data_IF_948375862664
#
_entry.id   IF_948375862664
#
_cell.length_a   1.000
_cell.length_b   1.000
_cell.length_c   1.000
_cell.angle_alpha   90.00
_cell.angle_beta   90.00
_cell.angle_gamma   90.00
#
_symmetry.space_group_name_H-M   'P 1'
#
loop_
_entity.id
_entity.type
_entity.pdbx_description
1 polymer ?
#
# COMPACT_ATOMS: atom_id res chain seq x y z
N UNK A 1 -5.94 18.01 -15.82
CA UNK A 1 -6.15 16.78 -16.85
C UNK A 1 -7.81 16.48 -16.48
N UNK A 2 -8.39 15.38 -17.54
CA UNK A 2 -9.53 14.99 -17.30
C UNK A 2 -9.75 14.64 -15.73
N UNK A 3 -10.57 14.53 -15.10
CA UNK A 3 -10.78 13.32 -14.17
C UNK A 3 -10.74 11.95 -13.83
N UNK A 4 -11.56 11.69 -14.97
CA UNK A 4 -11.24 9.80 -15.05
C UNK A 4 -9.70 9.16 -15.41
N UNK A 5 -8.97 10.26 -16.13
CA UNK A 5 -7.35 9.68 -16.77
C UNK A 5 -6.87 10.05 -15.01
N UNK A 6 -7.10 11.19 -14.63
CA UNK A 6 -6.57 11.78 -13.26
C UNK A 6 -6.52 10.33 -12.09
N UNK A 7 -7.99 10.29 -11.70
CA UNK A 7 -8.69 8.72 -11.23
C UNK A 7 -7.73 7.14 -11.85
N UNK A 8 -7.55 6.87 -12.88
CA UNK A 8 -6.80 5.94 -13.46
C UNK A 8 -5.53 6.25 -12.88
N UNK A 9 -4.86 6.86 -13.33
CA UNK A 9 -3.24 7.45 -12.69
C UNK A 9 -3.62 6.87 -11.38
N UNK A 10 -3.81 7.53 -10.52
CA UNK A 10 -4.01 7.10 -9.01
C UNK A 10 -4.18 5.89 -8.82
N UNK A 11 -5.49 5.18 -9.41
CA UNK A 11 -5.97 3.79 -8.95
C UNK A 11 -4.31 2.75 -9.66
N UNK A 12 -3.83 3.51 -10.91
CA UNK A 12 -2.55 2.51 -10.95
C UNK A 12 -1.23 2.45 -9.89
N UNK A 13 -1.07 3.70 -9.21
CA UNK A 13 -0.05 3.93 -8.43
C UNK A 13 -0.75 3.20 -7.17
N UNK A 14 -2.25 2.95 -6.88
CA UNK A 14 -2.66 2.60 -5.67
C UNK A 14 -2.36 0.98 -5.80
N UNK A 15 -2.66 0.67 -7.26
CA UNK A 15 -3.05 -1.00 -6.93
C UNK A 15 -1.58 -1.91 -7.38
N UNK A 16 -0.34 -1.28 -8.06
CA UNK A 16 0.92 -1.33 -8.33
C UNK A 16 1.73 -1.35 -6.75
N UNK A 17 1.41 -0.62 -5.59
CA UNK A 17 2.17 -1.16 -4.56
C UNK A 17 1.58 -1.94 -4.10
N UNK A 18 -0.18 -1.69 -4.12
CA UNK A 18 -0.65 -2.77 -3.14
C UNK A 18 -0.23 -4.71 -3.36
N UNK A 19 -0.12 -4.76 -5.06
CA UNK A 19 0.61 -5.89 -5.19
C UNK A 19 1.53 -6.12 -4.98
N UNK A 20 3.07 -5.22 -4.79
CA UNK A 20 4.37 -5.05 -3.93
C UNK A 20 3.66 -5.49 -2.45
N UNK A 21 3.15 -4.68 -1.65
CA UNK A 21 2.81 -4.68 -0.10
C UNK A 21 2.37 -6.14 0.02
N UNK A 22 1.46 -6.46 -0.26
CA UNK A 22 0.29 -7.87 0.00
C UNK A 22 1.72 -8.80 -0.70
N UNK A 23 2.06 -8.80 -1.41
CA UNK A 23 3.37 -9.93 -1.70
C UNK A 23 4.65 -10.13 -0.57
N UNK A 24 4.57 -8.62 0.22
CA UNK A 24 5.96 -8.74 1.34
C UNK A 24 5.40 -9.18 2.23
N UNK A 25 3.87 -9.06 2.56
CA UNK A 25 3.23 -9.23 4.00
C UNK A 25 2.70 -10.78 3.75
N UNK A 26 2.51 -11.84 2.62
CA UNK A 26 2.59 -12.99 2.20
C UNK A 26 4.03 -13.74 2.72
N UNK A 27 5.13 -13.30 1.95
CA UNK A 27 6.37 -13.77 2.01
C UNK A 27 6.81 -13.60 2.94
N UNK A 28 6.69 -13.00 4.28
CA UNK A 28 6.83 -12.52 5.87
C UNK A 28 5.91 -13.94 6.30
N UNK A 29 4.35 -13.41 6.03
CA UNK A 29 3.88 -14.52 6.89
C UNK A 29 4.55 -15.82 7.18
N UNK A 30 4.50 -16.23 5.23
CA UNK A 30 4.57 -17.86 4.91
C UNK A 30 6.21 -17.86 5.62
N UNK A 31 7.06 -17.69 5.79
CA UNK A 31 8.34 -18.01 6.39
C UNK A 31 8.62 -18.44 7.73
N UNK A 32 7.48 -17.28 8.16
CA UNK A 32 7.16 -17.14 9.85
C UNK A 32 6.71 -18.95 10.37
N UNK A 33 5.77 -18.84 9.28
CA UNK A 33 5.30 -20.41 9.72
C UNK A 33 5.98 -21.85 9.64
N UNK A 34 7.08 -21.28 8.55
CA UNK A 34 8.44 -22.38 8.10
C UNK A 34 9.33 -22.09 8.91
N UNK A 35 9.54 -21.44 9.66
CA UNK A 35 10.98 -21.15 10.78
C UNK A 35 10.53 -21.68 12.03
N UNK A 36 8.88 -21.52 12.50
CA UNK A 36 8.53 -21.81 13.86
C UNK A 36 7.38 -22.65 14.06
N UNK A 37 7.72 -23.81 14.31
CA UNK A 37 6.37 -25.20 13.99
C UNK A 37 5.67 -25.13 15.20
N UNK A 38 5.88 -24.30 16.58
CA UNK A 38 4.65 -24.18 17.50
C UNK A 38 4.00 -23.25 17.26
N UNK A 39 3.85 -22.19 16.19
CA UNK A 39 2.75 -20.92 15.76
C UNK A 39 1.75 -22.43 15.07
N UNK A 40 0.03 -21.64 15.74
CA UNK A 40 -0.81 -22.68 15.38
C UNK A 40 -1.18 -21.71 13.99
N UNK A 41 -1.01 -22.73 12.92
CA UNK A 41 -1.37 -22.24 11.34
C UNK A 41 -3.04 -22.04 11.75
N UNK A 42 -3.56 -22.07 11.97
CA UNK A 42 -4.88 -21.86 11.63
C UNK A 42 -5.44 -20.18 12.32
N UNK A 43 -4.76 -20.03 13.72
CA UNK A 43 -4.88 -18.59 14.28
C UNK A 43 -4.10 -17.60 13.77
N UNK A 44 -2.71 -17.83 13.03
CA UNK A 44 -2.12 -17.02 12.39
C UNK A 44 -2.17 -16.57 11.48
N UNK A 45 -2.92 -17.91 10.39
CA UNK A 45 -3.68 -18.06 9.34
C UNK A 45 -4.89 -16.96 9.20
N UNK A 46 -5.39 -16.66 10.25
CA UNK A 46 -7.13 -15.94 10.51
C UNK A 46 -6.15 -14.36 11.10
N UNK A 47 -5.48 -14.31 11.89
CA UNK A 47 -4.81 -12.72 12.09
C UNK A 47 -4.47 -12.41 10.42
N UNK A 48 -3.78 -12.94 9.92
CA UNK A 48 -3.29 -12.50 8.35
C UNK A 48 -4.45 -11.79 7.66
N UNK A 49 -5.23 -12.84 7.27
CA UNK A 49 -6.57 -12.47 6.69
C UNK A 49 -7.19 -10.97 7.33
N UNK A 50 -7.20 -11.19 8.28
CA UNK A 50 -7.73 -9.98 9.17
C UNK A 50 -7.22 -8.73 9.10
N UNK A 51 -6.02 -8.84 9.09
CA UNK A 51 -5.04 -7.63 8.85
C UNK A 51 -5.41 -6.92 7.46
N UNK A 52 -5.55 -8.06 6.37
CA UNK A 52 -5.35 -7.67 4.82
C UNK A 52 -7.06 -7.48 5.03
N UNK A 53 -8.14 -7.31 5.87
CA UNK A 53 -9.58 -6.83 5.88
C UNK A 53 -10.52 -7.53 5.46
N UNK A 54 -10.43 -9.42 5.55
CA UNK A 54 -10.68 -10.31 4.80
C UNK A 54 -11.05 -11.01 6.08
N UNK A 55 -12.62 -11.51 6.13
CA UNK A 55 -13.42 -11.86 7.40
C UNK A 55 -13.43 -13.81 6.57
N UNK A 56 -13.29 -14.46 7.85
CA UNK A 56 -13.19 -16.25 7.17
C UNK A 56 -14.42 -16.29 8.72
N UNK A 57 -15.32 -17.56 8.73
CA UNK A 57 -16.07 -17.82 9.11
C UNK A 57 -15.27 -18.68 10.57
N UNK A 58 -16.00 -18.38 11.85
CA UNK A 58 -14.46 -18.92 12.95
C UNK A 58 -14.87 -20.51 13.14
N UNK A 59 -15.88 -21.28 12.12
CA UNK A 59 -16.16 -22.69 12.07
C UNK A 59 -15.29 -23.31 10.59
N UNK A 60 -13.99 -22.90 10.11
CA UNK A 60 -13.41 -23.07 8.93
C UNK A 60 -12.22 -22.62 9.32
N UNK A 61 -11.46 -24.32 9.25
CA UNK A 61 -9.89 -24.08 9.52
C UNK A 61 -9.44 -23.63 7.99
N UNK A 62 -8.55 -22.44 8.71
CA UNK A 62 -7.96 -21.49 7.56
C UNK A 62 -6.44 -21.78 7.55
N UNK A 63 -5.96 -22.57 6.30
CA UNK A 63 -4.61 -23.02 6.34
C UNK A 63 -4.02 -21.49 5.32
N UNK A 64 -2.67 -22.00 4.97
CA UNK A 64 -1.88 -21.26 4.25
C UNK A 64 -2.23 -21.77 2.77
N UNK A 65 -2.71 -22.56 2.28
CA UNK A 65 -2.89 -22.69 0.95
C UNK A 65 -3.81 -22.13 1.05
N UNK A 66 -5.07 -21.87 1.26
CA UNK A 66 -6.47 -21.01 1.70
C UNK A 66 -6.14 -19.43 1.67
N UNK A 67 -5.15 -18.85 2.39
CA UNK A 67 -4.37 -17.64 2.41
C UNK A 67 -3.46 -17.33 0.95
N UNK A 68 -2.95 -17.96 0.53
CA UNK A 68 -2.35 -18.23 -0.93
C UNK A 68 -3.38 -18.12 -1.68
N UNK A 69 -4.56 -18.57 -2.19
CA UNK A 69 -5.40 -18.25 -2.65
C UNK A 69 -6.54 -17.24 -2.72
N UNK A 70 -6.78 -17.08 -1.64
CA UNK A 70 -7.74 -15.58 -1.59
C UNK A 70 -6.65 -14.44 -1.79
N UNK A 71 -5.58 -13.96 -1.34
CA UNK A 71 -4.70 -13.31 -1.10
C UNK A 71 -3.35 -12.98 -2.37
N UNK A 72 -3.50 -14.19 -3.23
CA UNK A 72 -2.56 -14.15 -4.08
C UNK A 72 -2.70 -14.56 -5.67
N UNK A 73 -4.25 -15.04 -5.84
CA UNK A 73 -4.59 -15.53 -6.94
C UNK A 73 -5.40 -15.51 -7.46
N UNK A 74 -6.60 -15.05 -6.08
CA UNK A 74 -8.28 -15.01 -6.58
C UNK A 74 -8.52 -13.38 -7.21
N UNK A 75 -8.81 -13.26 -8.31
CA UNK A 75 -8.68 -12.40 -9.26
C UNK A 75 -10.40 -11.35 -8.72
N UNK A 76 -10.87 -11.46 -7.98
CA UNK A 76 -12.16 -11.20 -7.44
C UNK A 76 -11.75 -10.46 -6.04
N UNK A 77 -11.38 -11.14 -5.46
CA UNK A 77 -11.00 -10.51 -3.93
C UNK A 77 -10.33 -9.05 -4.03
N UNK A 78 -10.09 -8.25 -3.56
CA UNK A 78 -9.53 -6.57 -3.56
C UNK A 78 -8.27 -6.68 -2.71
N UNK A 79 -8.27 -7.62 -2.12
CA UNK A 79 -7.16 -7.65 -1.20
C UNK A 79 -5.64 -8.54 -1.98
N UNK A 80 -6.40 -9.18 -3.20
CA UNK A 80 -4.97 -10.35 -3.56
C UNK A 80 -4.43 -9.35 -4.76
N UNK A 81 -3.16 -10.15 -4.92
CA UNK A 81 -2.12 -9.90 -6.03
C UNK A 81 -2.83 -9.52 -7.14
N UNK A 82 -3.71 -10.53 -7.54
CA UNK A 82 -3.94 -10.84 -8.73
C UNK A 82 -4.97 -10.06 -8.78
N UNK A 83 -5.89 -9.48 -8.35
CA UNK A 83 -6.77 -8.62 -8.28
C UNK A 83 -6.25 -7.10 -8.97
N UNK A 84 -5.01 -6.87 -7.92
CA UNK A 84 -4.53 -5.65 -7.73
C UNK A 84 -3.92 -5.25 -9.14
N UNK A 85 -3.19 -6.43 -9.69
CA UNK A 85 -2.56 -6.46 -11.19
C UNK A 85 -3.51 -6.60 -12.36
N UNK A 86 -4.41 -7.37 -12.57
CA UNK A 86 -5.94 -6.79 -13.16
C UNK A 86 -5.91 -5.69 -13.25
N UNK A 87 -6.36 -4.70 -12.16
CA UNK A 87 -7.21 -3.66 -11.70
C UNK A 87 -6.38 -2.46 -12.13
N UNK A 88 -4.49 -2.89 -11.86
CA UNK A 88 -3.43 -1.67 -12.50
C UNK A 88 -4.00 -1.52 -14.03
N UNK A 89 -3.69 -2.71 -14.52
CA UNK A 89 -3.83 -3.19 -16.17
C UNK A 89 -4.70 -2.40 -16.59
N UNK A 90 -6.13 -2.79 -15.91
CA UNK A 90 -7.65 -2.12 -16.54
C UNK A 90 -7.69 -0.47 -16.36
N UNK A 91 -6.86 0.05 -15.35
CA UNK A 91 -6.90 1.66 -15.24
C UNK A 91 -5.74 2.08 -16.19
N UNK A 92 -4.53 1.05 -16.48
CA UNK A 92 -4.10 1.71 -17.79
C UNK A 92 -4.66 1.34 -19.20
N UNK A 93 -5.65 0.74 -19.18
CA UNK A 93 -5.88 0.53 -20.42
C UNK A 93 -7.12 2.14 -20.44
N UNK A 94 -7.75 2.56 -18.89
CA UNK A 94 -8.48 3.64 -19.64
C UNK A 94 -7.84 4.93 -19.67
N UNK A 95 -6.00 5.13 -19.24
CA UNK A 95 -5.28 6.26 -19.34
C UNK A 95 -4.65 5.90 -20.47
N UNK A 96 -5.00 5.12 -21.74
CA UNK A 96 -4.08 4.84 -22.56
C UNK A 96 -3.17 6.11 -23.07
N UNK A 97 -3.73 7.13 -23.73
CA UNK A 97 -3.80 7.95 -24.36
C UNK A 97 -2.34 9.04 -23.65
N UNK A 98 -2.36 8.74 -22.32
CA UNK A 98 -1.57 9.50 -21.62
C UNK A 98 -0.52 8.74 -21.13
N UNK A 99 -0.24 8.10 -20.78
CA UNK A 99 0.47 6.60 -19.79
C UNK A 99 1.63 6.12 -21.34
N UNK A 100 3.11 5.72 -21.18
CA UNK A 100 4.14 5.65 -22.22
C UNK A 100 3.65 3.87 -22.53
N UNK A 101 4.12 3.50 -23.58
CA UNK A 101 3.79 2.63 -24.03
C UNK A 101 4.76 1.48 -23.35
N UNK A 102 5.60 1.71 -22.85
CA UNK A 102 6.43 1.09 -22.06
C UNK A 102 5.73 0.60 -20.90
N UNK A 103 5.13 1.58 -20.03
CA UNK A 103 4.14 1.12 -18.73
C UNK A 103 3.06 0.52 -19.34
N UNK A 104 2.24 0.41 -20.17
CA UNK A 104 1.33 -0.56 -21.09
C UNK A 104 1.73 -2.30 -21.06
N UNK A 105 2.96 -2.30 -21.68
CA UNK A 105 3.13 -3.18 -21.99
C UNK A 105 3.70 -4.14 -20.20
N UNK A 106 4.59 -3.12 -19.77
CA UNK A 106 5.14 -4.31 -18.58
C UNK A 106 3.98 -4.48 -17.77
N UNK A 107 2.63 -3.70 -17.37
CA UNK A 107 1.26 -3.93 -16.82
C UNK A 107 0.55 -5.05 -17.98
N UNK A 108 0.17 -4.80 -19.08
CA UNK A 108 0.23 -5.70 -19.60
C UNK A 108 0.48 -7.22 -19.40
N UNK A 109 1.84 -6.94 -19.65
CA UNK A 109 2.82 -8.62 -19.67
C UNK A 109 2.52 -9.03 -18.49
N UNK A 110 2.71 -8.23 -17.63
CA UNK A 110 2.59 -8.90 -16.41
C UNK A 110 1.26 -9.46 -16.22
N UNK A 111 0.40 -8.88 -15.57
CA UNK A 111 -1.36 -9.47 -15.88
C UNK A 111 -1.39 -10.34 -16.40
N UNK A 112 -1.12 -10.74 -17.95
CA UNK A 112 -0.80 -11.91 -18.77
C UNK A 112 -0.38 -13.04 -18.49
N UNK A 113 0.76 -12.99 -17.16
CA UNK A 113 1.66 -13.52 -16.69
C UNK A 113 1.34 -14.14 -14.77
N UNK A 114 0.29 -13.45 -14.72
CA UNK A 114 -0.36 -14.27 -13.67
C UNK A 114 -0.74 -15.55 -13.56
N UNK A 115 0.12 -16.37 -12.80
CA UNK A 115 -0.84 -17.90 -12.33
C UNK A 115 -2.11 -17.70 -11.93
N UNK A 116 -3.18 -19.07 -12.73
CA UNK A 116 -4.39 -19.34 -11.34
C UNK A 116 -3.99 -19.92 -10.38
N UNK A 117 -3.19 -20.39 -10.33
CA UNK A 117 -2.24 -21.31 -8.89
C UNK A 117 -1.35 -20.95 -8.83
N UNK A 118 -0.31 -21.72 -7.51
CA UNK A 118 0.38 -21.47 -6.93
C UNK A 118 0.64 -22.29 -5.92
N UNK A 119 2.09 -23.13 -6.19
CA UNK A 119 2.33 -24.38 -5.40
C UNK A 119 3.33 -23.60 -4.49
N UNK A 120 2.86 -24.64 -2.70
CA UNK A 120 3.81 -23.77 -1.99
C UNK A 120 5.17 -23.38 -1.92
N UNK A 121 5.97 -24.44 -2.40
CA UNK A 121 6.59 -23.98 -2.89
C UNK A 121 7.75 -23.33 -3.68
N UNK A 122 6.52 -22.58 -4.15
CA UNK A 122 6.42 -21.67 -6.10
C UNK A 122 6.59 -20.17 -5.03
N UNK A 123 6.03 -20.15 -4.02
CA UNK A 123 5.32 -18.95 -3.41
C UNK A 123 6.69 -17.72 -3.05
N UNK A 124 7.12 -17.85 -2.91
CA UNK A 124 8.84 -17.17 -2.40
C UNK A 124 9.49 -16.37 -3.98
N UNK A 125 9.49 -17.45 -5.03
CA UNK A 125 9.76 -16.79 -6.32
C UNK A 125 8.50 -16.23 -6.60
N UNK A 126 7.73 -16.66 -6.62
CA UNK A 126 6.06 -15.91 -7.05
C UNK A 126 6.21 -14.69 -6.36
N UNK A 127 6.34 -14.38 -5.28
CA UNK A 127 6.62 -13.10 -4.84
C UNK A 127 7.78 -11.76 -5.07
N UNK A 128 8.50 -12.19 -4.79
CA UNK A 128 10.35 -12.14 -5.71
C UNK A 128 9.54 -11.15 -6.97
N UNK A 129 8.93 -12.34 -7.67
CA UNK A 129 8.92 -11.45 -9.20
C UNK A 129 7.55 -11.13 -9.28
N UNK A 130 6.62 -10.59 -8.75
CA UNK A 130 5.94 -9.38 -8.38
C UNK A 130 6.37 -8.55 -7.70
N UNK A 131 7.26 -8.63 -6.88
CA UNK A 131 8.01 -7.43 -6.65
C UNK A 131 9.08 -6.56 -7.38
N UNK A 132 9.64 -7.45 -8.84
CA UNK A 132 10.37 -7.05 -9.78
C UNK A 132 9.43 -6.23 -10.64
N UNK A 133 7.90 -6.93 -11.14
CA UNK A 133 7.21 -6.30 -11.48
C UNK A 133 6.84 -4.99 -11.46
N UNK A 134 6.28 -4.93 -10.37
CA UNK A 134 6.13 -3.42 -9.44
C UNK A 134 7.23 -2.30 -9.78
N UNK A 135 8.33 -3.02 -9.04
CA UNK A 135 9.44 -1.89 -9.66
C UNK A 135 9.82 -1.76 -11.08
N UNK A 136 9.77 -2.52 -11.46
CA UNK A 136 9.54 -2.11 -13.44
C UNK A 136 8.57 -1.34 -13.55
N UNK A 137 7.49 -1.55 -12.90
CA UNK A 137 6.49 -0.78 -13.51
C UNK A 137 6.81 1.23 -12.75
N UNK A 138 7.26 0.77 -11.91
CA UNK A 138 7.43 2.09 -10.97
C UNK A 138 8.99 3.05 -12.00
N UNK A 139 9.42 2.26 -11.87
CA UNK A 139 11.00 2.42 -12.46
C UNK A 139 10.60 3.06 -14.06
N UNK A 140 9.90 2.50 -14.82
CA UNK A 140 9.34 3.24 -16.21
C UNK A 140 8.78 4.59 -15.38
N UNK A 141 7.71 4.79 -14.72
CA UNK A 141 7.04 5.88 -14.44
C UNK A 141 8.14 7.59 -14.14
N UNK A 142 9.36 7.07 -12.91
CA UNK A 142 10.02 7.83 -12.39
C UNK A 142 10.83 8.11 -13.47
N UNK A 143 10.96 7.25 -14.81
CA UNK A 143 12.30 7.90 -15.68
C UNK A 143 11.75 7.80 -16.85
N UNK A 144 10.61 7.84 -17.20
CA UNK A 144 10.58 7.79 -18.53
C UNK A 144 9.00 9.02 -18.96
N UNK A 145 8.40 9.40 -17.68
CA UNK A 145 7.57 10.52 -17.61
C UNK A 145 7.92 12.10 -17.11
N UNK A 146 7.11 12.63 -17.51
CA UNK A 146 7.17 13.85 -17.00
C UNK A 146 6.67 14.21 -15.47
N UNK A 147 7.08 14.81 -14.64
CA UNK A 147 6.89 14.79 -13.56
C UNK A 147 5.77 16.05 -13.12
N UNK A 148 4.69 16.03 -14.18
CA UNK A 148 3.70 17.05 -14.29
C UNK A 148 2.49 16.58 -13.21
N UNK A 149 1.10 16.51 -13.45
CA UNK A 149 -0.12 16.49 -12.75
C UNK A 149 -0.17 14.84 -12.60
N UNK A 150 0.22 14.63 -14.03
CA UNK A 150 -0.33 12.88 -14.03
C UNK A 150 0.80 11.99 -12.95
N UNK A 151 1.89 12.50 -13.04
CA UNK A 151 3.18 11.70 -12.47
C UNK A 151 2.80 11.89 -10.86
N UNK A 152 1.94 13.41 -10.80
CA UNK A 152 1.48 13.60 -9.16
C UNK A 152 0.66 12.81 -8.74
N UNK A 153 -0.75 12.09 -9.94
CA UNK A 153 -1.68 11.47 -9.13
C UNK A 153 -1.18 9.92 -8.95
N UNK A 154 -0.17 9.24 -9.86
CA UNK A 154 0.47 8.21 -9.50
C UNK A 154 1.25 8.05 -8.41
N UNK A 155 1.97 9.06 -8.13
CA UNK A 155 2.68 9.06 -6.97
C UNK A 155 1.98 9.28 -5.66
N UNK A 156 0.77 10.31 -5.55
CA UNK A 156 -0.02 10.05 -4.39
C UNK A 156 -0.86 8.99 -4.04
N UNK A 157 -1.35 7.82 -5.40
CA UNK A 157 -1.69 6.60 -4.70
C UNK A 157 -0.65 5.92 -4.46
N UNK A 158 0.24 5.44 -4.81
CA UNK A 158 1.35 5.19 -4.44
C UNK A 158 2.19 5.26 -2.53
N UNK A 159 1.97 6.12 -2.55
CA UNK A 159 2.22 7.05 -1.36
C UNK A 159 0.93 6.67 -0.17
N UNK A 160 0.15 6.91 -0.56
CA UNK A 160 -0.96 6.78 0.51
C UNK A 160 -1.04 5.07 0.77
N UNK A 161 -0.97 4.25 -0.34
CA UNK A 161 -0.83 3.11 -1.09
C UNK A 161 -0.14 2.30 0.61
N UNK A 162 1.12 2.48 0.19
CA UNK A 162 2.59 2.28 1.53
C UNK A 162 2.61 2.79 1.96
N UNK A 163 1.91 3.94 2.63
CA UNK A 163 1.41 3.82 4.23
C UNK A 163 0.71 3.05 4.62
N UNK A 164 -0.15 2.61 4.21
CA UNK A 164 -1.28 1.71 4.49
C UNK A 164 -0.62 0.54 4.75
N UNK A 165 0.02 -0.06 3.34
CA UNK A 165 0.72 -1.25 3.73
C UNK A 165 2.04 -1.47 4.49
N UNK A 166 2.35 -0.56 5.19
CA UNK A 166 3.53 -0.29 5.91
C UNK A 166 2.95 -0.78 7.15
N UNK A 167 1.41 0.12 7.21
CA UNK A 167 0.71 -0.03 8.80
C UNK A 167 -0.10 -1.45 8.68
N UNK A 168 -0.17 -2.22 7.73
CA UNK A 168 -0.81 -3.18 8.40
C UNK A 168 0.51 -4.42 8.12
N UNK A 169 1.60 -4.23 7.60
CA UNK A 169 2.67 -4.86 7.93
C UNK A 169 3.25 -4.88 9.64
N UNK A 170 2.89 -3.71 10.08
CA UNK A 170 3.26 -3.90 11.33
C UNK A 170 2.23 -4.20 12.53
N UNK A 171 1.22 -3.84 11.82
CA UNK A 171 0.14 -4.70 12.97
C UNK A 171 0.36 -5.85 13.06
N UNK A 172 0.63 -6.65 12.09
CA UNK A 172 1.07 -8.01 11.62
C UNK A 172 2.26 -8.52 12.89
N UNK A 173 2.54 -7.71 13.64
CA UNK A 173 3.72 -8.11 14.66
C UNK A 173 2.54 -7.93 15.84
N UNK A 174 1.73 -7.13 16.33
CA UNK A 174 1.30 -7.11 17.44
C UNK A 174 0.02 -8.31 17.45
N UNK A 175 -0.58 -8.43 16.63
CA UNK A 175 -1.48 -10.17 16.84
C UNK A 175 -0.88 -11.13 17.82
N UNK A 176 0.02 -11.38 17.75
CA UNK A 176 0.75 -12.41 18.32
C UNK A 176 2.34 -12.35 19.47
N UNK A 177 1.88 -11.37 20.40
CA UNK A 177 2.66 -10.92 21.48
C UNK A 177 3.70 -11.64 21.31
N UNK A 178 3.94 -13.39 22.07
CA UNK A 178 4.41 -14.51 21.91
C UNK A 178 5.56 -14.98 20.77
N UNK A 179 4.79 -14.55 19.59
CA UNK A 179 4.62 -15.49 18.34
C UNK A 179 4.93 -14.97 16.86
N UNK A 180 4.90 -13.31 16.92
CA UNK A 180 4.77 -12.52 15.89
C UNK A 180 6.26 -12.16 14.82
N UNK A 181 6.13 -12.25 14.05
CA UNK A 181 7.75 -12.17 12.76
C UNK A 181 8.49 -11.06 13.68
N UNK A 182 10.12 -11.73 13.88
CA UNK A 182 10.94 -10.86 14.00
C UNK A 182 10.82 -9.20 13.39
N UNK A 183 11.39 -8.52 14.27
CA UNK A 183 12.06 -7.23 13.82
C UNK A 183 12.70 -7.54 12.40
N UNK A 184 13.66 -8.46 12.21
CA UNK A 184 14.51 -8.40 11.76
C UNK A 184 13.78 -8.95 9.73
N UNK A 185 12.81 -9.68 10.14
CA UNK A 185 11.71 -10.59 8.72
C UNK A 185 10.68 -9.26 8.53
N UNK A 186 10.60 -8.23 9.83
CA UNK A 186 9.92 -7.19 9.29
C UNK A 186 10.56 -6.14 8.22
N UNK A 187 11.64 -5.60 8.69
CA UNK A 187 12.66 -5.02 8.20
C UNK A 187 13.18 -5.58 6.70
N UNK A 188 13.48 -7.00 6.51
CA UNK A 188 13.92 -7.33 5.53
C UNK A 188 12.31 -7.43 4.49
N UNK A 189 11.14 -7.62 4.87
CA UNK A 189 10.41 -7.30 4.16
C UNK A 189 9.89 -5.93 3.52
N UNK A 190 10.01 -4.99 4.28
CA UNK A 190 10.12 -3.49 3.88
C UNK A 190 11.35 -3.42 2.91
N UNK A 191 12.33 -4.33 2.68
CA UNK A 191 13.48 -3.76 1.86
C UNK A 191 14.57 -2.74 2.93
N UNK A 192 14.07 -2.94 4.32
CA UNK A 192 15.03 -1.92 5.30
C UNK A 192 16.07 -2.13 5.30
N UNK A 193 16.38 -3.58 5.72
CA UNK A 193 17.14 -3.80 6.52
C UNK A 193 18.52 -3.39 6.42
N UNK A 194 19.36 -3.33 5.26
CA UNK A 194 20.53 -2.64 4.70
C UNK A 194 20.51 -1.26 5.03
N UNK A 195 19.23 -0.34 4.21
CA UNK A 195 19.31 1.35 5.27
C UNK A 195 19.26 1.40 7.00
N UNK A 196 18.71 0.29 7.14
CA UNK A 196 18.31 0.06 8.93
C UNK A 196 20.19 -0.20 9.67
N UNK A 197 20.64 -0.57 9.21
CA UNK A 197 22.28 -1.04 9.49
C UNK A 197 22.94 0.20 9.31
N UNK A 198 22.57 0.85 8.32
CA UNK A 198 23.49 2.43 7.91
C UNK A 198 23.31 3.22 9.38
N UNK A 199 22.03 2.88 9.53
CA UNK A 199 21.49 4.23 9.96
C UNK A 199 21.84 3.81 11.95
N UNK A 200 21.48 2.26 12.67
CA UNK A 200 22.00 1.83 13.80
C UNK A 200 22.86 1.09 13.67
N UNK A 201 23.32 0.81 12.79
CA UNK A 201 25.18 -0.15 13.02
C UNK A 201 24.96 -1.45 14.00
N UNK A 202 23.30 -2.14 14.30
CA UNK A 202 23.78 -3.11 15.43
C UNK A 202 22.61 -3.82 14.62
N UNK A 203 22.17 -5.49 16.13
CA UNK A 203 21.28 -6.22 15.56
C UNK A 203 19.74 -4.99 15.80
N UNK A 204 18.81 -5.43 15.35
CA UNK A 204 17.59 -4.65 15.17
C UNK A 204 17.32 -4.98 16.99
N UNK A 205 16.69 -3.84 17.18
CA UNK A 205 15.60 -3.63 18.47
C UNK A 205 14.67 -3.75 17.90
N UNK A 206 13.50 -4.19 18.73
CA UNK A 206 12.03 -3.48 18.68
C UNK A 206 11.32 -1.75 18.38
N UNK A 207 12.43 -1.11 19.35
CA UNK A 207 11.99 0.28 19.42
C UNK A 207 12.90 1.18 18.42
N UNK A 208 14.28 0.41 17.70
CA UNK A 208 15.06 1.03 16.69
C UNK A 208 14.29 0.54 15.21
N UNK A 209 13.63 -0.33 14.89
CA UNK A 209 13.23 -0.85 13.79
C UNK A 209 11.84 -0.69 13.63
N UNK A 210 10.97 -0.06 14.76
CA UNK A 210 9.66 0.69 14.98
C UNK A 210 10.42 2.45 14.57
N UNK A 211 10.93 2.67 15.12
CA UNK A 211 11.57 3.88 14.61
C UNK A 211 11.69 4.36 13.43
N UNK A 212 12.47 3.49 12.93
CA UNK A 212 12.81 2.99 10.97
C UNK A 212 12.19 3.38 10.47
N UNK A 213 10.99 2.39 10.95
CA UNK A 213 9.48 2.41 9.79
C UNK A 213 8.30 3.25 10.21
N UNK A 214 8.79 4.00 11.34
CA UNK A 214 7.44 4.78 11.36
C UNK A 214 8.03 6.47 11.29
N UNK A 215 8.83 6.49 11.59
CA UNK A 215 9.35 7.98 11.66
C UNK A 215 10.48 8.23 11.17
N UNK A 216 11.49 7.41 10.09
CA UNK A 216 12.25 7.85 9.27
C UNK A 216 12.19 8.37 7.87
N UNK A 217 12.45 9.79 8.03
CA UNK A 217 12.40 10.68 7.09
C UNK A 217 13.38 10.54 5.25
N UNK A 218 13.84 9.75 5.42
CA UNK A 218 14.59 9.55 3.99
C UNK A 218 14.29 8.30 3.70
N UNK A 219 13.96 7.13 4.33
CA UNK A 219 13.51 5.63 4.10
C UNK A 219 12.05 6.01 3.49
N UNK A 220 12.23 5.17 1.97
CA UNK A 220 10.69 5.81 1.26
C UNK A 220 9.40 4.70 1.78
N UNK A 221 9.82 4.05 2.78
CA UNK A 221 8.76 2.70 3.26
C UNK A 221 8.36 2.99 4.77
N UNK A 222 8.94 4.08 5.15
CA UNK A 222 8.44 4.73 6.46
C UNK A 222 7.01 5.26 6.40
N UNK A 223 6.06 5.66 7.34
CA UNK A 223 4.95 6.12 7.28
C UNK A 223 5.63 7.29 7.09
N UNK A 224 5.89 8.05 8.18
CA UNK A 224 6.38 9.54 7.75
C UNK A 224 6.59 9.65 6.61
N UNK A 225 7.65 9.19 6.07
CA UNK A 225 8.00 9.61 4.36
C UNK A 225 6.53 9.57 3.47
N UNK A 226 5.99 8.43 3.81
CA UNK A 226 4.69 8.08 2.79
C UNK A 226 3.99 8.73 2.68
N UNK A 227 3.41 9.37 4.33
CA UNK A 227 2.34 10.10 4.28
C UNK A 227 2.64 11.67 3.59
N UNK A 228 4.20 12.15 4.33
CA UNK A 228 4.85 13.56 3.63
C UNK A 228 4.82 13.70 2.18
N UNK A 229 5.03 12.62 1.78
CA UNK A 229 5.35 12.28 0.00
C UNK A 229 3.72 12.72 -0.82
N UNK A 230 2.56 11.49 -0.02
CA UNK A 230 1.16 12.13 -0.18
C UNK A 230 0.77 13.32 -0.02
N UNK A 231 1.15 14.22 0.94
CA UNK A 231 0.96 15.47 1.01
C UNK A 231 1.45 16.78 0.13
N UNK A 232 3.06 16.40 -0.25
CA UNK A 232 3.62 16.80 -1.44
C UNK A 232 2.60 17.20 -2.47
N UNK A 233 2.72 15.57 -3.12
CA UNK A 233 1.07 15.35 -4.14
C UNK A 233 0.20 16.51 -4.22
N UNK A 234 -0.23 16.41 -3.18
CA UNK A 234 -1.67 17.33 -3.41
C UNK A 234 -1.59 18.75 -3.37
N UNK A 235 -0.01 19.18 -2.47
CA UNK A 235 -0.06 20.49 -2.60
C UNK A 235 0.54 20.78 -4.14
N UNK A 236 1.27 19.99 -4.63
CA UNK A 236 1.93 19.81 -6.39
C UNK A 236 0.66 19.98 -7.22
N UNK A 237 -0.35 19.43 -7.09
CA UNK A 237 -1.05 19.48 -7.88
C UNK A 237 -2.25 20.35 -7.73
N UNK A 238 -2.27 21.14 -6.41
CA UNK A 238 -3.35 22.39 -6.57
C UNK A 238 -2.63 23.32 -5.19
N UNK A 239 -1.15 23.94 -6.29
CA UNK A 239 -0.82 24.87 -5.57
C UNK A 239 -1.69 26.08 -5.40
N UNK A 240 -1.56 26.01 -3.51
CA UNK A 240 -2.15 27.58 -2.96
C UNK A 240 -1.07 28.37 -2.52
N UNK A 241 -1.51 29.98 -3.23
CA UNK A 241 -0.88 30.81 -2.88
C UNK A 241 -0.98 31.20 -1.06
N UNK A 242 -0.49 31.39 -0.25
CA UNK A 242 -0.56 32.44 0.79
C UNK A 242 -1.54 32.43 2.08
N UNK A 243 -2.40 31.89 2.02
CA UNK A 243 -3.23 31.71 3.45
C UNK A 243 -3.42 30.64 4.24
N UNK A 244 -2.81 31.01 5.72
CA UNK A 244 -2.97 29.90 6.53
C UNK A 244 -4.75 29.35 6.54
N UNK A 245 -4.89 27.84 6.57
CA UNK A 245 -5.93 27.26 6.49
C UNK A 245 -6.17 26.31 5.58
N UNK A 246 -5.62 25.25 5.62
CA UNK A 246 -6.29 24.25 4.36
C UNK A 246 -7.94 23.96 4.03
N UNK A 247 -8.31 24.15 2.79
CA UNK A 247 -9.38 24.02 2.70
C UNK A 247 -9.63 22.19 2.28
N UNK A 248 -8.64 21.89 1.80
CA UNK A 248 -8.50 20.75 1.09
C UNK A 248 -9.07 19.07 2.09
N UNK A 249 -9.67 18.74 2.55
CA UNK A 249 -9.84 17.39 3.40
C UNK A 249 -8.88 16.56 3.16
N UNK A 250 -7.98 16.01 2.28
CA UNK A 250 -7.16 15.06 1.98
C UNK A 250 -5.70 15.22 2.90
N UNK A 251 -5.76 16.91 2.35
CA UNK A 251 -4.08 17.14 3.01
C UNK A 251 -4.61 17.86 4.27
N UNK A 252 -5.42 18.25 5.16
CA UNK A 252 -5.83 17.99 6.38
C UNK A 252 -5.52 16.88 7.32
N UNK A 253 -6.29 16.29 6.84
CA UNK A 253 -6.10 14.08 6.79
C UNK A 253 -4.42 13.92 7.47
N UNK A 254 -3.64 13.81 6.27
CA UNK A 254 -2.16 13.35 6.10
C UNK A 254 -1.18 14.47 6.44
N UNK A 255 -2.04 15.84 6.63
CA UNK A 255 -0.79 16.62 7.47
C UNK A 255 -0.96 16.26 9.16
N UNK A 256 -2.70 16.00 9.06
CA UNK A 256 -2.56 15.73 10.79
C UNK A 256 -1.93 14.44 11.34
N UNK A 257 -1.58 13.41 10.40
CA UNK A 257 -1.08 12.17 10.73
C UNK A 257 0.55 12.51 10.42
N UNK A 258 0.72 13.01 9.54
CA UNK A 258 2.03 13.47 9.42
C UNK A 258 3.07 14.03 10.87
N UNK A 259 1.79 15.35 11.08
CA UNK A 259 2.35 16.32 12.45
C UNK A 259 2.56 14.99 13.60
N UNK A 260 1.74 13.99 13.69
CA UNK A 260 1.92 12.93 14.93
C UNK A 260 2.68 12.14 14.75
N UNK A 261 3.21 11.78 13.86
CA UNK A 261 4.21 10.78 13.45
C UNK A 261 5.81 11.66 13.83
N UNK A 262 6.22 12.96 13.01
CA UNK A 262 6.84 13.76 12.80
C UNK A 262 7.36 14.03 14.55
N UNK A 263 6.17 14.37 15.36
CA UNK A 263 6.80 15.28 16.79
C UNK A 263 6.34 14.55 18.07
N UNK A 264 5.61 13.02 17.96
CA UNK A 264 5.45 12.30 19.25
C UNK A 264 6.45 11.67 19.04
N UNK A 265 7.05 11.49 20.78
CA UNK A 265 8.01 10.94 20.76
C UNK A 265 8.02 9.11 20.49
N UNK A 266 8.93 8.63 20.31
CA UNK A 266 8.76 7.07 19.63
C UNK A 266 8.31 6.16 21.02
N UNK A 267 8.79 6.59 21.78
CA UNK A 267 8.05 5.32 23.41
C UNK A 267 6.36 5.50 23.04
N UNK A 268 6.28 6.96 23.22
CA UNK A 268 4.71 7.28 22.90
C UNK A 268 3.63 5.83 21.87
N UNK A 269 4.47 6.12 20.78
CA UNK A 269 4.34 5.66 19.52
C UNK A 269 3.61 4.26 19.65
N UNK A 270 5.07 3.45 20.28
CA UNK A 270 5.60 2.46 20.79
C UNK A 270 4.47 1.66 21.98
N UNK A 271 3.59 2.37 22.85
CA UNK A 271 2.98 2.04 23.85
C UNK A 271 1.40 1.76 23.08
N UNK A 272 1.16 2.18 22.08
CA UNK A 272 -0.03 1.46 21.55
C UNK A 272 0.09 1.60 19.67
N UNK A 273 0.96 0.63 19.92
CA UNK A 273 1.67 0.74 18.11
C UNK A 273 0.10 -0.13 17.34
N UNK A 274 -0.58 -0.43 18.02
CA UNK A 274 -2.04 -1.21 17.35
C UNK A 274 -2.70 -0.06 16.75
N UNK A 275 -2.91 0.83 18.04
CA UNK A 275 -4.11 2.29 18.07
C UNK A 275 -3.68 2.57 16.60
N UNK A 276 -2.14 3.18 16.67
CA UNK A 276 -1.33 4.09 15.69
C UNK A 276 -1.36 3.37 14.56
N UNK A 277 -1.54 2.13 14.02
CA UNK A 277 -1.54 1.66 12.41
C UNK A 277 -3.07 1.67 12.69
N UNK A 278 -3.73 1.50 13.04
CA UNK A 278 -5.56 1.39 13.28
C UNK A 278 -5.36 2.79 12.57
N UNK A 279 -5.44 4.01 13.07
CA UNK A 279 -5.37 4.83 13.11
C UNK A 279 -4.59 5.43 11.28
N UNK A 280 -3.38 5.06 11.18
CA UNK A 280 -3.22 4.86 9.40
C UNK A 280 -4.24 4.18 8.57
N UNK A 281 -4.33 3.31 9.03
CA UNK A 281 -5.12 2.63 7.98
C UNK A 281 -6.50 3.88 7.89
N UNK A 282 -7.36 4.03 8.64
CA UNK A 282 -8.31 4.55 8.48
C UNK A 282 -7.82 6.26 8.26
N UNK A 283 -7.15 6.43 8.35
CA UNK A 283 -6.86 8.28 7.77
C UNK A 283 -6.23 8.27 6.07
N UNK A 284 -5.60 6.88 5.74
CA UNK A 284 -5.49 6.50 4.23
C UNK A 284 -6.84 6.33 3.74
N UNK A 285 -7.70 6.03 4.14
CA UNK A 285 -9.29 4.94 3.80
C UNK A 285 -9.88 6.62 3.44
N UNK A 286 -9.96 7.62 4.16
CA UNK A 286 -10.49 9.14 4.24
C UNK A 286 -9.90 9.74 3.53
N UNK A 287 -8.82 9.68 3.25
CA UNK A 287 -7.91 10.53 2.39
C UNK A 287 -8.20 10.49 0.95
N UNK A 288 -8.33 8.77 0.60
CA UNK A 288 -9.03 8.77 -0.60
C UNK A 288 -10.00 8.67 -0.90
N UNK A 289 -10.97 8.42 0.07
CA UNK A 289 -12.72 9.21 -0.09
C UNK A 289 -12.62 10.77 -0.47
N UNK A 290 -11.81 11.40 0.21
CA UNK A 290 -11.84 12.97 -0.35
C UNK A 290 -10.92 13.70 -1.41
N UNK A 291 -10.09 12.51 -1.50
CA UNK A 291 -9.51 12.73 -3.39
C UNK A 291 -10.27 12.24 -4.45
N UNK A 292 -11.25 11.34 -3.88
CA UNK A 292 -12.22 10.69 -4.56
C UNK A 292 -13.13 11.97 -5.23
N UNK A 293 -13.12 12.48 -3.81
CA UNK A 293 -15.13 13.54 -4.07
C UNK A 293 -14.56 14.59 -4.73
N UNK A 294 -13.22 15.21 -4.67
CA UNK A 294 -12.79 16.51 -5.25
C UNK A 294 -12.43 16.16 -6.45
N UNK A 295 -11.19 15.49 -6.75
CA UNK A 295 -10.55 15.59 -8.01
C UNK A 295 -11.36 14.38 -8.84
N UNK A 296 -12.25 13.48 -8.90
CA UNK A 296 -12.71 12.40 -9.59
C UNK A 296 -14.22 12.83 -9.64
N UNK A 297 -14.81 13.70 -9.58
CA UNK A 297 -16.13 13.69 -9.67
C UNK A 297 -17.20 12.86 -10.76
N UNK A 298 -17.57 12.16 -10.42
CA UNK A 298 -18.80 11.34 -11.23
C UNK A 298 -19.84 12.91 -11.92
N UNK A 299 -19.48 12.87 -13.30
CA UNK A 299 -20.27 13.48 -13.87
C UNK A 299 -21.58 13.41 -13.24
N UNK A 300 -22.76 14.05 -12.67
CA UNK A 300 -23.96 13.39 -12.45
C UNK A 300 -24.34 14.01 -14.25
N UNK A 301 -25.47 13.23 -14.68
CA UNK A 301 -25.78 12.92 -16.02
C UNK A 301 -26.72 14.24 -15.93
N UNK A 302 -26.19 14.99 -16.74
CA UNK A 302 -27.17 16.51 -16.31
C UNK A 302 -28.62 15.96 -16.74
N UNK A 303 -29.70 16.20 -15.42
CA UNK A 303 -30.79 15.85 -15.48
C UNK A 303 -31.58 17.30 -16.53
N UNK A 304 -32.20 16.45 -17.54
CA UNK A 304 -32.47 17.43 -18.69
C UNK A 304 -33.96 18.37 -17.78
N UNK A 305 -33.78 19.53 -17.00
CA UNK A 305 -35.14 19.42 -16.91
C UNK A 305 -35.92 20.68 -17.77
N UNK A 306 -36.90 19.56 -18.68
CA UNK A 306 -37.50 19.83 -19.71
C UNK A 306 -38.62 21.10 -19.57
N UNK A 307 -38.33 22.51 -19.51
CA UNK A 307 -39.35 23.56 -19.60
C UNK A 307 -40.73 22.87 -19.95
N UNK A 308 -41.35 22.49 -19.21
CA UNK A 308 -42.57 22.59 -19.49
C UNK A 308 -43.37 23.86 -19.94
N UNK A 309 -43.92 24.14 -21.07
CA UNK A 309 -44.82 25.91 -21.35
C UNK A 309 -45.64 25.22 -20.94
#
# INVERSE_FOLDING_TARGET
>A
MLSRIAESLFWIGRYVERSDGTSRILDVHLQLLLEDPWIDEDSACRSLLSVMGTEVPEDELVTREQVIAILAVDRTHPASIAYAVDAARENARRAREIISTELWEALNATNARMPMKIGINKTHEFFGWVRERAALSIGIVDSATSHDEAWQFFSLGRAIERADMTARLLATRQLTEASGPSWTTILRSCGAFEPYLRTYRGVPSARNAAEFLLTDRLFPRSILYSVKRAEECLRDIDPRSGRAGVADQAQRLLGQIRSEFEYRPIVELMDDLAGHMENVQSVTSAASDAIRLRYFPTSAVPVWIGENS
#
